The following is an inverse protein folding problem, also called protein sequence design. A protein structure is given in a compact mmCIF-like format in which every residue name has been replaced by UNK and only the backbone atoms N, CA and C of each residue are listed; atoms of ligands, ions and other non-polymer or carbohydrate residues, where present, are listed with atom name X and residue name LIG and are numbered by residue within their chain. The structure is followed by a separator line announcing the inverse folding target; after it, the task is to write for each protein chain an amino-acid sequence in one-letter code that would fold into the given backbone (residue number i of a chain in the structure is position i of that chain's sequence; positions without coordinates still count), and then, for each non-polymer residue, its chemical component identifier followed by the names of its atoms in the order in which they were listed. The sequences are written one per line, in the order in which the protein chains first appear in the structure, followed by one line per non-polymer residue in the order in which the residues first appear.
data_IF_939144705210
#
_entry.id   IF_939144705210
#
_cell.length_a   1.000
_cell.length_b   1.000
_cell.length_c   1.000
_cell.angle_alpha   90.00
_cell.angle_beta   90.00
_cell.angle_gamma   90.00
#
_symmetry.space_group_name_H-M   'P 1'
#
loop_
_entity.id
_entity.type
_entity.pdbx_description
1 polymer ?
#
# COMPACT_ATOMS: atom_id res chain seq x y z
N UNK A 1 -9.28 -7.36 52.23
CA UNK A 1 -8.49 -6.35 51.99
C UNK A 1 -8.23 -6.02 50.55
N UNK A 2 -8.95 -5.24 50.02
CA UNK A 2 -9.02 -4.72 48.49
C UNK A 2 -7.32 -3.97 48.34
N UNK A 3 -6.51 -4.33 47.77
CA UNK A 3 -5.78 -3.92 47.02
C UNK A 3 -6.26 -2.50 46.40
N UNK A 4 -6.21 -1.33 47.05
CA UNK A 4 -6.39 0.22 46.45
C UNK A 4 -6.04 0.00 45.03
N UNK A 5 -6.56 -0.07 43.88
CA UNK A 5 -5.64 0.01 42.76
C UNK A 5 -4.75 1.61 42.56
N UNK A 6 -3.49 1.58 42.58
CA UNK A 6 -2.31 2.61 42.23
C UNK A 6 -3.05 3.48 42.18
N UNK A 7 -3.38 4.91 42.76
CA UNK A 7 -3.08 6.36 42.62
C UNK A 7 -2.73 5.84 40.91
N UNK A 8 -3.50 6.61 40.22
CA UNK A 8 -3.49 7.55 38.73
C UNK A 8 -2.18 8.59 39.11
N UNK A 9 -1.19 7.89 38.75
CA UNK A 9 -0.36 9.27 38.53
C UNK A 9 -0.10 10.06 37.96
N UNK A 10 -0.23 11.20 38.91
CA UNK A 10 -0.72 12.26 38.27
C UNK A 10 0.27 12.41 36.60
N UNK A 11 0.13 12.30 35.83
CA UNK A 11 0.75 12.50 34.41
C UNK A 11 0.52 14.00 33.98
N UNK A 12 1.87 14.55 34.13
CA UNK A 12 1.61 16.48 33.47
C UNK A 12 1.02 16.12 31.87
N UNK A 13 0.70 17.37 31.43
CA UNK A 13 0.15 17.11 30.20
C UNK A 13 1.03 16.65 29.13
N UNK A 14 0.38 16.72 28.18
CA UNK A 14 1.26 15.89 26.47
C UNK A 14 2.33 16.54 26.52
N UNK A 15 1.97 18.23 26.28
CA UNK A 15 2.70 19.28 25.38
C UNK A 15 3.54 19.09 26.34
N UNK A 16 3.89 19.32 27.61
CA UNK A 16 4.86 19.32 28.36
C UNK A 16 6.05 18.40 28.30
N UNK A 17 5.85 16.85 28.12
CA UNK A 17 6.71 16.13 27.70
C UNK A 17 7.27 16.16 25.81
N UNK A 18 6.12 16.29 25.10
CA UNK A 18 6.98 17.07 23.55
C UNK A 18 7.85 17.93 23.69
N UNK A 19 7.55 18.79 24.18
CA UNK A 19 8.54 19.94 24.24
C UNK A 19 10.19 19.36 25.16
N UNK A 20 10.03 18.92 26.06
CA UNK A 20 11.11 18.05 26.16
C UNK A 20 11.83 17.16 25.77
N UNK A 21 10.93 16.33 24.52
CA UNK A 21 11.47 14.93 24.07
C UNK A 21 11.77 16.48 22.01
N UNK A 22 11.29 16.72 21.86
CA UNK A 22 11.88 17.89 20.54
C UNK A 22 13.24 18.55 21.15
N UNK A 23 13.78 18.64 21.91
CA UNK A 23 14.92 18.80 22.72
C UNK A 23 16.03 18.17 22.51
N UNK A 24 15.85 17.07 22.74
CA UNK A 24 16.90 15.83 23.22
C UNK A 24 16.83 15.26 21.04
N UNK A 25 15.80 15.32 20.52
CA UNK A 25 15.68 15.09 18.92
C UNK A 25 16.89 16.25 18.47
N UNK A 26 16.76 17.64 18.63
CA UNK A 26 17.42 18.67 18.57
C UNK A 26 18.85 18.34 18.95
N UNK A 27 18.89 17.67 20.01
CA UNK A 27 20.38 17.64 20.70
C UNK A 27 21.23 16.11 19.26
N UNK A 28 20.22 15.78 18.68
CA UNK A 28 21.25 14.64 17.98
C UNK A 28 20.80 12.96 18.29
N UNK A 29 20.34 12.98 19.52
CA UNK A 29 20.02 11.82 20.51
C UNK A 29 18.88 11.00 20.01
N UNK A 30 18.84 10.71 18.73
CA UNK A 30 17.27 10.36 17.84
C UNK A 30 17.24 8.88 18.53
N UNK A 31 18.22 7.75 18.55
CA UNK A 31 17.32 6.57 19.32
C UNK A 31 17.21 6.59 20.88
N UNK A 32 18.04 7.49 21.54
CA UNK A 32 17.26 7.94 22.89
C UNK A 32 16.49 8.82 22.86
N UNK A 33 16.02 9.69 22.19
CA UNK A 33 14.33 10.20 21.85
C UNK A 33 13.35 9.34 21.82
N UNK A 34 13.67 8.07 20.54
CA UNK A 34 12.64 7.53 20.60
C UNK A 34 12.11 6.56 21.51
N UNK A 35 13.05 6.13 22.30
CA UNK A 35 13.03 5.07 23.66
C UNK A 35 12.22 5.91 24.81
N UNK A 36 12.97 7.77 24.54
CA UNK A 36 11.72 8.27 25.89
C UNK A 36 10.34 8.33 25.36
N UNK A 37 9.74 8.46 23.91
CA UNK A 37 8.50 8.62 23.38
C UNK A 37 8.34 7.12 23.68
N UNK A 38 8.45 5.71 23.34
CA UNK A 38 7.78 4.66 23.39
C UNK A 38 7.50 4.58 25.44
N UNK A 39 8.54 5.31 26.31
CA UNK A 39 8.53 4.62 27.56
C UNK A 39 7.43 5.72 28.26
N UNK A 40 7.25 7.05 27.62
CA UNK A 40 6.15 8.00 28.27
C UNK A 40 4.99 7.44 27.46
N UNK A 41 5.17 7.37 25.93
CA UNK A 41 3.37 6.81 25.64
C UNK A 41 3.19 5.48 26.26
N UNK A 42 3.48 4.85 26.87
CA UNK A 42 3.61 3.56 27.62
C UNK A 42 2.60 4.26 28.63
N UNK A 43 3.22 4.43 29.33
CA UNK A 43 2.61 5.56 30.62
C UNK A 43 1.49 6.04 30.84
N UNK A 44 1.60 7.03 29.51
CA UNK A 44 -0.31 7.36 29.39
C UNK A 44 -1.57 6.35 28.67
N UNK A 45 -0.75 5.16 27.86
CA UNK A 45 -1.56 4.11 27.82
C UNK A 45 -2.13 3.51 28.75
N UNK A 46 -0.83 3.28 30.02
CA UNK A 46 -1.46 2.10 31.35
C UNK A 46 -2.02 2.99 32.16
N UNK A 47 -2.40 4.34 31.30
CA UNK A 47 -3.44 5.46 32.56
C UNK A 47 -4.54 5.33 31.62
N UNK A 48 -5.06 4.66 30.69
CA UNK A 48 -6.30 4.61 29.84
C UNK A 48 -6.22 6.11 29.20
N UNK A 49 -5.34 7.01 29.11
CA UNK A 49 -4.78 8.69 28.58
C UNK A 49 -4.81 8.21 26.64
N UNK A 50 -5.61 7.56 26.26
CA UNK A 50 -5.10 7.65 24.81
C UNK A 50 -4.76 8.49 24.00
N UNK A 51 -5.75 9.31 24.26
CA UNK A 51 -5.69 10.38 23.58
C UNK A 51 -4.54 11.32 23.12
N UNK A 52 -3.67 11.65 24.69
CA UNK A 52 -2.25 12.37 25.11
C UNK A 52 -1.31 11.29 24.39
N UNK A 53 -1.50 9.61 24.76
CA UNK A 53 -0.47 8.78 24.18
C UNK A 53 -0.23 8.89 22.20
N UNK A 54 -1.31 9.23 22.13
CA UNK A 54 -1.12 9.01 20.42
C UNK A 54 -0.82 10.78 19.84
N UNK A 55 -0.86 11.61 20.77
CA UNK A 55 -0.32 13.06 20.83
C UNK A 55 1.16 13.06 20.79
N UNK A 56 1.74 11.97 21.64
CA UNK A 56 2.69 11.99 21.53
C UNK A 56 3.86 10.86 20.71
N UNK A 57 3.09 9.98 20.36
CA UNK A 57 3.31 9.26 19.24
C UNK A 57 3.25 9.84 18.16
N UNK A 58 2.42 10.40 17.84
CA UNK A 58 2.33 11.67 16.20
C UNK A 58 3.17 11.79 16.21
N UNK A 59 4.07 13.18 17.07
CA UNK A 59 4.74 13.94 17.19
C UNK A 59 6.03 13.42 16.98
N UNK A 60 6.54 11.81 17.95
CA UNK A 60 7.49 11.43 18.14
C UNK A 60 7.94 10.99 16.54
N UNK A 61 6.75 10.09 15.64
CA UNK A 61 6.87 9.44 14.59
C UNK A 61 7.11 10.71 13.18
N UNK A 62 6.48 11.82 13.55
CA UNK A 62 6.75 12.81 12.77
C UNK A 62 8.56 13.27 12.92
N UNK A 63 8.53 13.92 14.19
CA UNK A 63 9.98 14.49 14.20
C UNK A 63 10.71 13.54 13.89
N UNK A 64 10.91 12.41 14.07
CA UNK A 64 12.09 11.38 13.87
C UNK A 64 12.21 10.91 12.17
N UNK A 65 11.07 10.99 11.38
CA UNK A 65 11.16 11.03 9.81
C UNK A 65 11.42 12.38 9.34
N UNK A 66 10.98 13.72 9.56
CA UNK A 66 11.45 14.53 8.97
C UNK A 66 12.88 14.89 9.52
N UNK A 67 13.55 14.23 10.41
CA UNK A 67 15.11 14.51 10.16
C UNK A 67 16.03 13.03 9.95
N UNK A 68 15.03 12.48 8.85
CA UNK A 68 15.84 10.92 8.05
C UNK A 68 16.10 9.53 9.08
N UNK A 69 15.42 9.82 10.16
CA UNK A 69 15.39 8.61 11.04
C UNK A 69 14.36 7.68 10.80
N UNK A 70 14.00 7.20 9.51
CA UNK A 70 13.16 6.63 9.32
C UNK A 70 12.63 5.15 9.80
N UNK A 71 13.65 4.27 10.56
CA UNK A 71 13.41 2.83 11.55
C UNK A 71 12.85 3.86 12.67
N UNK A 72 13.48 4.30 13.53
CA UNK A 72 12.68 5.15 14.69
C UNK A 72 11.75 5.98 14.42
N UNK A 73 11.10 6.65 13.43
CA UNK A 73 10.06 7.03 13.46
C UNK A 73 8.95 6.35 12.79
N UNK A 74 9.20 4.69 12.23
CA UNK A 74 8.29 4.08 11.79
C UNK A 74 7.95 3.35 12.75
N UNK A 75 8.73 2.76 13.48
CA UNK A 75 8.56 2.51 14.91
C UNK A 75 7.27 2.70 16.22
N UNK A 76 7.60 4.51 15.93
CA UNK A 76 6.71 5.15 16.82
C UNK A 76 5.23 4.95 16.11
N UNK A 77 5.62 5.32 14.69
CA UNK A 77 4.25 5.51 13.74
C UNK A 77 2.97 3.72 13.88
N UNK A 78 3.98 2.80 14.04
CA UNK A 78 3.39 1.51 14.13
C UNK A 78 2.72 1.80 15.81
N UNK A 79 3.71 1.75 16.98
CA UNK A 79 2.97 1.94 18.28
C UNK A 79 2.01 3.45 18.01
N UNK A 80 1.58 3.82 17.19
CA UNK A 80 0.36 5.09 16.97
C UNK A 80 -0.45 4.38 16.69
N UNK A 81 -0.30 3.21 15.50
CA UNK A 81 -1.45 2.04 15.12
C UNK A 81 -2.03 1.26 16.02
N UNK A 82 -1.17 0.82 16.80
CA UNK A 82 -0.82 0.06 17.95
C UNK A 82 -2.05 0.12 19.13
N UNK A 83 -1.76 1.59 19.26
CA UNK A 83 -2.33 2.63 20.06
C UNK A 83 -3.97 2.76 20.14
N UNK A 84 -4.07 2.89 18.35
CA UNK A 84 -5.84 3.31 17.99
C UNK A 84 -6.61 1.96 18.55
N UNK A 85 -5.44 0.80 18.11
CA UNK A 85 -6.14 -0.22 18.34
C UNK A 85 -6.68 -0.54 19.42
N UNK A 86 -5.52 -0.22 20.53
CA UNK A 86 -6.04 -0.82 21.92
C UNK A 86 -6.73 0.20 22.48
N UNK A 87 -7.16 1.82 22.28
CA UNK A 87 -7.62 2.84 22.56
C UNK A 87 -9.44 2.50 22.11
N UNK A 88 -9.16 1.20 20.89
CA UNK A 88 -10.71 1.38 20.27
C UNK A 88 -11.10 2.48 19.74
N UNK A 89 -10.37 3.45 18.79
CA UNK A 89 -10.64 4.55 18.25
C UNK A 89 -11.09 4.55 17.24
N UNK A 90 -12.23 4.90 16.76
CA UNK A 90 -12.96 4.81 15.68
C UNK A 90 -12.43 5.50 14.31
N UNK A 91 -11.93 4.61 13.14
CA UNK A 91 -12.23 5.10 12.20
C UNK A 91 -13.25 6.45 11.79
N UNK A 92 -12.15 7.75 11.07
CA UNK A 92 -12.72 8.86 10.75
C UNK A 92 -12.34 9.79 9.98
N UNK A 93 -12.56 11.03 9.06
CA UNK A 93 -11.77 11.95 9.14
C UNK A 93 -10.43 12.17 9.70
N UNK A 94 -10.62 12.44 10.93
CA UNK A 94 -9.83 13.26 12.03
C UNK A 94 -8.45 12.33 12.70
N UNK A 95 -8.90 11.35 12.60
CA UNK A 95 -7.79 9.89 12.70
C UNK A 95 -7.22 9.75 11.66
N UNK A 96 -8.03 9.57 10.78
CA UNK A 96 -7.14 9.38 8.92
C UNK A 96 -6.07 10.75 8.53
N UNK A 97 -6.75 11.42 9.09
CA UNK A 97 -5.22 13.23 8.96
C UNK A 97 -4.43 12.83 9.78
N UNK A 98 -4.26 12.35 11.17
CA UNK A 98 -3.39 11.58 11.32
C UNK A 98 -2.03 11.27 11.55
N UNK A 99 -3.12 9.98 11.00
CA UNK A 99 -2.25 8.95 9.77
C UNK A 99 -1.68 9.65 8.40
N UNK A 100 -2.49 10.36 7.83
CA UNK A 100 -1.73 10.90 6.46
C UNK A 100 -0.72 12.15 7.15
N UNK A 101 -0.82 12.48 7.86
CA UNK A 101 0.04 13.78 8.71
C UNK A 101 1.40 12.85 9.13
N UNK A 102 1.50 11.61 9.63
CA UNK A 102 2.95 10.80 9.77
C UNK A 102 3.14 10.38 8.11
N UNK A 103 2.53 9.85 7.63
CA UNK A 103 2.82 9.33 6.00
C UNK A 103 3.27 10.34 5.10
N UNK A 104 2.69 11.63 5.07
CA UNK A 104 3.57 13.17 4.75
C UNK A 104 4.89 13.32 4.99
N UNK A 105 4.98 13.02 6.43
CA UNK A 105 6.48 12.88 7.01
C UNK A 105 7.79 11.88 6.26
N UNK A 106 7.55 10.54 5.60
CA UNK A 106 7.84 9.79 5.50
C UNK A 106 9.06 10.30 4.45
N UNK A 107 10.37 9.97 4.72
CA UNK A 107 11.04 10.78 3.18
C UNK A 107 10.99 10.37 2.05
N UNK A 108 11.37 11.03 0.86
CA UNK A 108 10.81 10.82 -0.79
C UNK A 108 11.83 11.21 -1.28
N UNK A 109 12.97 10.78 -1.24
CA UNK A 109 14.27 10.99 -2.09
C UNK A 109 13.94 10.34 -3.19
N UNK A 110 14.67 10.87 -4.84
CA UNK A 110 14.96 10.47 -5.60
C UNK A 110 15.59 8.92 -5.69
N UNK A 111 14.93 7.97 -6.23
CA UNK A 111 15.62 6.52 -6.30
C UNK A 111 16.43 6.54 -7.06
N UNK A 112 17.84 6.16 -6.95
CA UNK A 112 18.77 5.88 -8.12
C UNK A 112 17.96 4.31 -8.96
N UNK A 113 17.93 4.64 -10.02
CA UNK A 113 17.43 4.53 -10.98
C UNK A 113 18.09 3.46 -12.56
N UNK A 114 19.51 3.67 -12.44
CA UNK A 114 20.75 3.52 -13.04
C UNK A 114 22.01 3.76 -12.68
N UNK A 115 23.38 4.01 -12.89
CA UNK A 115 24.46 4.53 -12.73
C UNK A 115 24.90 3.79 -14.39
N UNK A 116 25.27 4.93 -15.11
CA UNK A 116 25.91 4.10 -16.50
C UNK A 116 27.63 3.61 -15.49
N UNK A 117 27.64 2.48 -15.22
CA UNK A 117 28.26 1.48 -14.38
C UNK A 117 29.57 1.54 -15.83
N UNK A 118 30.55 2.48 -15.62
CA UNK A 118 31.59 2.62 -15.88
C UNK A 118 32.76 1.33 -15.29
N UNK A 119 33.29 0.51 -15.62
CA UNK A 119 33.50 -0.38 -15.18
C UNK A 119 35.04 -0.07 -13.82
N UNK A 120 34.85 0.59 -13.22
CA UNK A 120 36.74 0.81 -12.17
C UNK A 120 36.01 1.68 -11.06
N UNK A 121 35.51 2.08 -10.42
CA UNK A 121 35.63 2.24 -8.80
C UNK A 121 34.40 1.41 -8.18
N UNK A 122 34.90 0.69 -7.12
CA UNK A 122 34.19 -0.27 -6.01
C UNK A 122 34.16 0.74 -5.26
N UNK A 123 33.74 2.07 -4.86
CA UNK A 123 33.32 3.12 -4.01
C UNK A 123 31.83 3.28 -4.68
N UNK A 124 31.46 2.94 -5.83
CA UNK A 124 30.80 4.03 -6.38
C UNK A 124 29.58 2.60 -6.66
N UNK A 125 29.93 1.35 -6.66
CA UNK A 125 29.00 0.35 -6.31
C UNK A 125 28.60 0.10 -5.09
N UNK A 126 29.30 0.27 -4.26
CA UNK A 126 29.00 0.57 -2.45
C UNK A 126 28.05 1.40 -2.17
N UNK A 127 28.47 2.62 -2.50
CA UNK A 127 27.07 3.59 -2.25
C UNK A 127 25.89 3.15 -3.02
N UNK A 128 25.93 2.51 -4.41
CA UNK A 128 24.52 2.43 -4.77
C UNK A 128 23.79 1.65 -4.18
N UNK A 129 24.63 0.33 -3.57
CA UNK A 129 23.86 -0.83 -2.66
C UNK A 129 23.71 -0.36 -1.74
N UNK A 130 24.22 0.86 -1.26
CA UNK A 130 23.77 1.57 0.61
C UNK A 130 22.55 2.48 0.16
N UNK A 131 22.17 2.87 -1.26
CA UNK A 131 21.42 3.96 -1.36
C UNK A 131 20.30 2.95 -1.78
N UNK A 132 20.24 2.04 -2.39
CA UNK A 132 19.05 0.66 -2.60
C UNK A 132 18.54 0.24 -1.42
N UNK A 133 19.62 -0.10 -0.56
CA UNK A 133 19.41 -0.67 0.95
C UNK A 133 18.54 0.28 1.86
N UNK A 134 18.77 1.19 1.71
CA UNK A 134 18.24 2.39 2.72
C UNK A 134 17.41 2.75 1.84
N UNK A 135 16.46 2.68 0.84
CA UNK A 135 15.40 2.57 -0.50
C UNK A 135 14.53 1.52 0.13
N UNK A 136 15.28 0.14 0.25
CA UNK A 136 14.23 -1.02 0.55
C UNK A 136 13.70 -0.78 1.75
N UNK A 137 14.69 -0.21 2.53
CA UNK A 137 14.06 -0.21 4.33
C UNK A 137 13.06 0.63 4.21
N UNK A 138 13.25 1.85 3.71
CA UNK A 138 12.18 2.99 3.65
C UNK A 138 10.83 2.69 3.44
N UNK A 139 10.81 1.82 1.86
CA UNK A 139 9.48 1.28 1.69
C UNK A 139 9.06 0.42 2.74
N UNK A 140 9.81 -0.39 3.06
CA UNK A 140 9.35 -1.53 4.16
C UNK A 140 8.52 -1.13 5.17
N UNK A 141 9.79 -0.11 5.82
CA UNK A 141 8.71 1.06 7.03
C UNK A 141 7.45 1.54 6.85
N UNK A 142 7.24 2.58 5.94
CA UNK A 142 5.96 2.75 5.42
C UNK A 142 5.18 1.86 4.82
N UNK A 143 5.46 0.70 4.21
CA UNK A 143 4.36 -0.27 4.40
C UNK A 143 3.77 -0.80 5.39
N UNK A 144 4.60 -1.01 6.15
CA UNK A 144 4.12 -1.70 7.09
C UNK A 144 3.37 -1.09 8.17
N UNK A 145 3.76 0.36 7.99
CA UNK A 145 2.80 1.30 8.99
C UNK A 145 1.78 1.59 8.02
N UNK A 146 1.04 1.47 6.67
CA UNK A 146 0.09 1.64 6.21
C UNK A 146 -0.83 0.62 6.33
N UNK A 147 0.09 -0.43 6.27
CA UNK A 147 -0.80 -2.14 6.05
C UNK A 147 -1.56 -2.34 7.67
N UNK A 148 -0.82 -2.04 8.61
CA UNK A 148 -1.45 -1.54 10.24
C UNK A 148 -2.50 -0.64 10.23
N UNK A 149 -2.43 0.52 9.71
CA UNK A 149 -3.40 1.66 9.27
C UNK A 149 -4.47 0.82 8.76
N UNK A 150 -4.36 0.40 7.42
CA UNK A 150 -5.57 -0.21 6.66
C UNK A 150 -6.50 -1.51 7.76
N UNK A 151 -5.61 -2.17 8.19
CA UNK A 151 -5.78 -2.80 9.60
C UNK A 151 -6.89 -2.62 10.26
N UNK A 152 -6.30 -1.41 10.87
CA UNK A 152 -7.11 -0.76 12.09
C UNK A 152 -8.68 -0.06 11.50
N UNK A 153 -8.54 0.66 10.50
CA UNK A 153 -9.30 1.17 9.55
C UNK A 153 -10.29 -0.19 9.36
N UNK A 154 -10.04 -0.84 8.69
CA UNK A 154 -10.96 -2.04 8.99
C UNK A 154 -11.88 -2.62 9.72
N UNK A 155 -11.06 -3.08 11.32
CA UNK A 155 -11.32 -3.10 12.08
C UNK A 155 -12.77 -2.10 12.77
N UNK A 156 -12.35 -0.74 12.41
CA UNK A 156 -12.90 0.51 13.68
C UNK A 156 -13.71 1.08 12.63
N UNK A 157 -14.06 1.24 12.08
CA UNK A 157 -15.19 2.03 11.44
C UNK A 157 -14.89 1.82 9.45
N UNK A 158 -13.88 1.57 8.52
CA UNK A 158 -13.65 1.42 7.61
C UNK A 158 -14.64 0.69 6.64
N UNK A 159 -14.70 0.61 5.17
CA UNK A 159 -14.94 -0.50 4.80
C UNK A 159 -14.51 -1.65 5.06
N UNK A 160 -15.16 -2.59 4.24
CA UNK A 160 -14.75 -4.54 4.87
C UNK A 160 -12.95 -4.42 4.81
N UNK A 161 -12.48 -3.87 3.53
CA UNK A 161 -11.22 -4.22 3.00
C UNK A 161 -10.17 -2.94 3.52
N UNK A 162 -11.00 -1.80 4.57
CA UNK A 162 -10.04 -0.68 5.04
C UNK A 162 -10.00 0.43 3.95
N UNK A 163 -9.56 1.48 4.68
CA UNK A 163 -9.87 2.67 3.77
C UNK A 163 -8.90 2.83 2.51
N UNK A 164 -9.94 3.25 1.76
CA UNK A 164 -9.43 3.27 0.15
C UNK A 164 -8.25 4.38 -0.22
N UNK A 165 -8.46 5.37 0.99
CA UNK A 165 -7.14 6.57 1.19
C UNK A 165 -6.06 5.80 1.23
N UNK A 166 -6.22 5.15 2.48
CA UNK A 166 -4.76 4.53 2.91
C UNK A 166 -4.39 3.33 2.04
N UNK A 167 -5.09 2.91 1.32
CA UNK A 167 -4.85 2.16 0.19
C UNK A 167 -3.61 2.91 -1.14
N UNK A 168 -4.84 4.45 -1.24
CA UNK A 168 -3.56 4.93 -2.81
C UNK A 168 -2.57 5.20 -1.85
N UNK A 169 -2.61 5.93 -0.73
CA UNK A 169 -1.24 6.43 0.22
C UNK A 169 -0.09 5.33 0.26
N UNK A 170 -0.52 3.77 0.35
CA UNK A 170 0.63 2.80 0.31
C UNK A 170 1.01 2.12 -1.30
N UNK A 171 -0.14 2.45 -2.84
CA UNK A 171 0.23 1.99 -3.57
C UNK A 171 1.18 3.55 -4.15
N UNK A 172 0.90 4.54 -3.73
CA UNK A 172 1.51 5.54 -4.43
C UNK A 172 3.32 5.94 -4.24
N UNK A 173 3.36 5.39 -2.51
CA UNK A 173 4.84 5.09 -1.85
C UNK A 173 5.28 4.19 -2.44
N UNK A 174 4.73 2.94 -2.49
CA UNK A 174 5.34 1.77 -3.14
C UNK A 174 6.01 2.18 -4.58
N UNK A 175 4.52 2.61 -5.13
CA UNK A 175 5.75 2.65 -6.60
C UNK A 175 6.39 3.60 -7.20
N UNK A 176 6.69 4.98 -5.96
CA UNK A 176 7.22 6.52 -6.18
C UNK A 176 8.54 5.97 -5.48
N UNK A 177 8.04 5.36 -4.31
CA UNK A 177 10.03 4.91 -3.63
C UNK A 177 10.09 3.39 -3.60
N UNK A 178 9.85 2.49 -4.33
CA UNK A 178 11.04 1.20 -4.70
C UNK A 178 11.88 1.25 -5.34
N UNK A 179 13.06 1.06 -5.23
CA UNK A 179 14.02 0.46 -6.16
C UNK A 179 13.62 -0.64 -7.21
N UNK A 180 13.05 -1.55 -6.94
CA UNK A 180 12.44 -2.53 -7.74
C UNK A 180 10.96 -2.44 -7.72
N UNK A 181 9.86 -1.79 -8.81
CA UNK A 181 8.79 -1.83 -8.68
C UNK A 181 8.39 -3.04 -8.75
N UNK A 182 7.64 -3.68 -7.60
CA UNK A 182 6.03 -4.67 -7.75
C UNK A 182 5.36 -4.28 -8.18
N UNK A 183 5.11 -4.56 -9.30
CA UNK A 183 3.32 -3.72 -9.78
C UNK A 183 2.46 -4.55 -9.78
N UNK A 184 2.64 -6.13 -9.37
CA UNK A 184 1.31 -6.30 -8.86
C UNK A 184 0.88 -5.90 -7.42
N UNK A 185 1.45 -5.70 -6.67
CA UNK A 185 0.89 -5.39 -5.45
C UNK A 185 0.77 -3.53 -5.15
N UNK A 186 1.51 -2.93 -5.88
CA UNK A 186 1.07 -1.53 -6.12
C UNK A 186 -0.57 -1.78 -6.57
N UNK A 187 -0.52 -2.22 -7.95
CA UNK A 187 -2.18 -2.35 -8.39
C UNK A 187 -3.09 -3.08 -7.40
N UNK A 188 -3.15 -4.23 -6.22
CA UNK A 188 -3.41 -4.68 -5.42
C UNK A 188 -4.33 -3.50 -4.77
N UNK A 189 -3.04 -2.51 -4.18
CA UNK A 189 -3.45 -1.27 -3.15
C UNK A 189 -4.50 -0.51 -4.16
N UNK A 190 -3.93 -0.16 -5.46
CA UNK A 190 -4.68 0.91 -6.13
C UNK A 190 -6.16 0.53 -6.26
N UNK A 191 -6.57 -1.03 -6.51
CA UNK A 191 -8.46 -1.46 -7.13
C UNK A 191 -8.61 -1.17 -5.89
N UNK A 192 -8.13 -1.23 -4.92
CA UNK A 192 -9.11 -0.85 -3.42
C UNK A 192 -9.24 0.74 -2.89
N UNK A 193 -8.11 1.74 -3.93
CA UNK A 193 -8.46 2.75 -3.92
C UNK A 193 -9.84 3.46 -4.48
N UNK A 194 -10.28 5.00 -4.71
CA UNK A 194 -10.85 5.79 -5.68
C UNK A 194 -9.90 6.50 -6.61
N UNK A 195 -8.84 6.84 -6.40
CA UNK A 195 -8.26 7.87 -7.52
C UNK A 195 -7.78 7.05 -9.22
N UNK A 196 -8.71 6.59 -9.47
CA UNK A 196 -8.81 5.67 -11.11
C UNK A 196 -7.62 6.82 -11.85
N UNK A 197 -7.75 7.85 -12.10
CA UNK A 197 -6.84 9.04 -12.47
C UNK A 197 -5.30 8.50 -12.26
N UNK A 198 -5.22 8.46 -10.51
CA UNK A 198 -3.69 8.61 -10.32
C UNK A 198 -2.73 7.06 -11.11
N UNK A 199 -3.88 5.76 -10.83
CA UNK A 199 -3.93 4.56 -11.24
C UNK A 199 -3.61 4.36 -12.29
N UNK A 200 -4.53 4.98 -13.42
CA UNK A 200 -4.14 5.21 -15.20
C UNK A 200 -2.61 5.56 -15.45
N UNK A 201 -2.45 6.79 -14.92
CA UNK A 201 -1.17 7.15 -14.72
C UNK A 201 0.22 6.60 -14.52
N UNK A 202 -0.19 5.60 -13.39
CA UNK A 202 0.77 4.72 -12.33
C UNK A 202 1.21 3.53 -13.43
N UNK A 203 0.34 2.93 -13.94
CA UNK A 203 -0.19 1.98 -15.38
C UNK A 203 0.91 2.55 -16.38
N UNK A 204 0.82 3.59 -16.88
CA UNK A 204 1.78 4.41 -18.37
C UNK A 204 3.21 4.80 -18.22
N UNK A 205 3.18 4.92 -16.98
CA UNK A 205 4.48 4.98 -16.48
C UNK A 205 5.23 3.85 -16.19
N UNK A 206 4.87 2.84 -15.30
CA UNK A 206 5.32 1.67 -15.68
C UNK A 206 5.29 1.07 -17.00
N UNK A 207 4.44 1.11 -17.83
CA UNK A 207 4.67 0.76 -19.11
C UNK A 207 5.99 0.90 -19.96
N UNK A 208 6.13 2.14 -19.78
CA UNK A 208 7.72 3.07 -20.11
C UNK A 208 8.85 2.28 -19.71
N UNK A 209 8.97 1.66 -18.54
CA UNK A 209 9.94 0.83 -18.20
C UNK A 209 9.54 -0.66 -18.29
N UNK A 210 8.86 -1.30 -19.01
CA UNK A 210 8.63 -2.28 -19.02
C UNK A 210 9.45 -3.33 -20.25
N UNK A 211 9.92 -4.75 -20.55
CA UNK A 211 10.58 -5.07 -21.60
C UNK A 211 9.30 -4.76 -23.04
N UNK A 212 9.69 -4.53 -24.15
CA UNK A 212 8.83 -4.54 -25.39
C UNK A 212 8.04 -5.75 -25.28
N UNK A 213 6.79 -5.64 -25.36
CA UNK A 213 5.55 -6.63 -25.58
C UNK A 213 4.69 -6.81 -24.08
N UNK A 214 5.48 -6.13 -22.81
CA UNK A 214 5.14 -6.67 -21.64
C UNK A 214 4.36 -5.67 -20.67
N UNK A 215 4.07 -4.47 -21.86
CA UNK A 215 3.38 -3.19 -21.83
C UNK A 215 1.48 -3.86 -21.21
N UNK A 216 0.95 -4.87 -21.91
CA UNK A 216 -0.19 -4.90 -22.11
C UNK A 216 -0.72 -5.92 -21.02
N UNK A 217 0.50 -6.37 -20.39
CA UNK A 217 -0.11 -7.18 -19.11
C UNK A 217 0.08 -6.33 -17.58
N UNK A 218 0.58 -4.96 -17.47
CA UNK A 218 -0.04 -3.81 -16.83
C UNK A 218 -1.53 -3.69 -16.85
N UNK A 219 -1.89 -3.61 -17.98
CA UNK A 219 -3.20 -2.99 -18.04
C UNK A 219 -4.30 -4.37 -17.67
N UNK A 220 -4.03 -5.51 -18.32
CA UNK A 220 -5.03 -6.39 -18.11
C UNK A 220 -5.38 -6.94 -17.15
N UNK A 221 -3.45 -7.03 -15.86
CA UNK A 221 -3.76 -7.47 -14.91
C UNK A 221 -4.69 -6.49 -13.73
N UNK A 222 -4.75 -4.86 -13.97
CA UNK A 222 -5.30 -3.64 -12.97
C UNK A 222 -6.74 -3.76 -13.26
N UNK A 223 -7.61 -4.20 -14.46
CA UNK A 223 -8.48 -4.69 -14.78
C UNK A 223 -8.88 -6.10 -14.50
N UNK A 224 -8.31 -7.29 -14.73
CA UNK A 224 -8.55 -8.38 -13.88
C UNK A 224 -8.71 -8.04 -12.41
N UNK A 225 -7.78 -7.74 -11.43
CA UNK A 225 -7.60 -7.27 -10.91
C UNK A 225 -9.20 -6.22 -9.96
N UNK A 226 -9.62 -5.88 -10.70
CA UNK A 226 -10.91 -5.14 -10.01
C UNK A 226 -12.28 -5.66 -10.32
N UNK A 227 -12.13 -6.84 -11.31
CA UNK A 227 -12.81 -7.95 -11.86
C UNK A 227 -13.14 -8.99 -10.67
N UNK A 228 -11.93 -8.76 -10.05
CA UNK A 228 -11.63 -10.40 -9.17
C UNK A 228 -12.40 -9.93 -8.05
N UNK A 229 -12.51 -8.09 -7.69
CA UNK A 229 -13.39 -7.67 -6.39
C UNK A 229 -14.99 -7.68 -6.67
N UNK A 230 -14.99 -8.00 -8.07
CA UNK A 230 -16.49 -7.78 -8.44
C UNK A 230 -17.01 -6.22 -8.85
N UNK A 231 -16.01 -5.57 -9.18
CA UNK A 231 -16.24 -4.34 -9.34
C UNK A 231 -15.99 -4.09 -11.21
N UNK A 232 -16.76 -4.18 -11.75
CA UNK A 232 -16.97 -4.30 -13.35
C UNK A 232 -16.87 -2.41 -13.06
N UNK A 233 -17.46 -1.95 -12.60
CA UNK A 233 -18.07 -0.15 -13.09
C UNK A 233 -16.70 0.25 -13.11
N UNK A 234 -16.25 0.57 -11.87
CA UNK A 234 -14.60 0.67 -12.19
C UNK A 234 -13.44 0.26 -12.65
N UNK A 235 -13.31 -1.25 -13.05
CA UNK A 235 -12.72 -2.04 -14.01
C UNK A 235 -12.80 -1.16 -15.66
N UNK A 236 -14.24 -0.85 -16.31
CA UNK A 236 -14.62 0.19 -17.07
C UNK A 236 -14.05 0.94 -17.43
N UNK A 237 -14.20 2.46 -16.00
CA UNK A 237 -13.44 3.19 -16.25
C UNK A 237 -12.38 3.31 -15.52
N UNK A 238 -11.39 2.33 -15.46
CA UNK A 238 -10.55 2.57 -15.55
C UNK A 238 -9.71 2.42 -17.02
N UNK A 239 -10.12 1.36 -17.84
CA UNK A 239 -10.23 1.15 -19.28
C UNK A 239 -10.30 2.80 -20.00
N UNK A 240 -11.20 3.21 -20.04
CA UNK A 240 -11.47 4.83 -20.22
C UNK A 240 -9.97 5.68 -20.06
N UNK A 241 -10.40 5.91 -18.79
CA UNK A 241 -9.05 6.74 -17.83
C UNK A 241 -7.43 6.71 -19.01
N UNK A 242 -7.11 5.12 -18.62
CA UNK A 242 -5.75 4.78 -19.78
C UNK A 242 -5.65 4.97 -20.90
N UNK A 243 -6.92 4.48 -21.96
CA UNK A 243 -6.84 5.28 -23.37
C UNK A 243 -7.11 6.87 -23.51
N UNK A 244 -7.66 7.59 -22.39
CA UNK A 244 -7.67 8.87 -22.26
C UNK A 244 -6.23 9.12 -22.13
N UNK A 245 -5.56 8.89 -21.20
CA UNK A 245 -3.96 8.68 -21.11
C UNK A 245 -3.21 9.09 -21.77
N UNK A 246 -3.63 7.68 -22.42
CA UNK A 246 -2.44 7.42 -23.31
C UNK A 246 -2.65 8.50 -24.95
N UNK A 247 -4.34 8.91 -25.23
CA UNK A 247 -4.16 9.99 -25.99
C UNK A 247 -3.33 11.10 -25.62
N UNK A 248 -3.46 11.64 -24.60
CA UNK A 248 -3.04 12.85 -23.90
C UNK A 248 -1.20 13.18 -23.79
N UNK A 249 -1.09 11.83 -23.69
CA UNK A 249 0.62 11.11 -23.56
C UNK A 249 1.12 10.71 -25.55
N UNK A 250 -0.14 10.83 -26.38
CA UNK A 250 0.19 10.73 -27.95
C UNK A 250 1.20 8.90 -27.84
N UNK A 251 0.61 8.12 -26.83
CA UNK A 251 0.80 7.08 -27.04
C UNK A 251 -0.08 6.29 -27.69
N UNK A 252 0.34 4.82 -28.60
CA UNK A 252 -0.59 4.22 -29.42
C UNK A 252 -1.24 2.87 -27.82
N UNK A 253 -2.73 2.86 -27.94
CA UNK A 253 -3.04 1.84 -27.12
C UNK A 253 -2.55 0.42 -27.90
N UNK A 254 -2.29 -0.55 -27.17
CA UNK A 254 -1.82 -2.09 -27.61
C UNK A 254 -2.51 -2.55 -28.04
N UNK A 255 -2.19 -2.99 -29.17
CA UNK A 255 -2.79 -4.10 -30.60
C UNK A 255 -2.53 -5.04 -29.97
N UNK A 256 -2.90 -6.23 -29.24
CA UNK A 256 -2.38 -6.92 -28.34
C UNK A 256 -3.42 -8.23 -28.01
N UNK A 257 -3.34 -9.50 -28.52
CA UNK A 257 -4.90 -10.31 -28.26
C UNK A 257 -5.11 -10.27 -26.88
N UNK A 258 -4.22 -10.21 -25.83
CA UNK A 258 -4.29 -9.74 -24.59
C UNK A 258 -5.20 -8.90 -24.19
N UNK A 259 -5.73 -7.84 -24.75
CA UNK A 259 -6.27 -6.28 -25.06
C UNK A 259 -7.68 -6.42 -25.64
N UNK A 260 -7.69 -7.44 -26.69
CA UNK A 260 -8.52 -7.97 -27.63
C UNK A 260 -9.71 -8.78 -26.37
N UNK A 261 -9.07 -9.53 -25.97
CA UNK A 261 -9.24 -10.99 -24.96
C UNK A 261 -10.02 -10.00 -23.54
N UNK A 262 -9.31 -8.91 -23.12
CA UNK A 262 -9.78 -7.96 -21.81
C UNK A 262 -11.14 -7.36 -22.45
N UNK A 263 -11.22 -6.62 -23.71
CA UNK A 263 -12.34 -5.93 -24.25
C UNK A 263 -13.38 -7.06 -24.22
N UNK A 264 -13.28 -8.20 -24.99
CA UNK A 264 -14.38 -9.04 -24.61
C UNK A 264 -14.68 -9.44 -23.52
N UNK A 265 -13.60 -9.36 -22.34
CA UNK A 265 -14.34 -10.02 -21.60
C UNK A 265 -14.97 -8.83 -20.58
N UNK A 266 -14.56 -7.68 -20.67
CA UNK A 266 -15.48 -6.56 -19.93
C UNK A 266 -16.95 -6.49 -20.41
N UNK A 267 -16.98 -6.76 -21.47
CA UNK A 267 -18.49 -6.90 -22.23
C UNK A 267 -19.21 -8.02 -22.07
N UNK A 268 -18.61 -8.76 -22.11
CA UNK A 268 -18.90 -10.28 -21.56
C UNK A 268 -19.71 -10.48 -20.09
N UNK A 269 -19.09 -9.62 -19.53
CA UNK A 269 -18.92 -9.49 -18.02
C UNK A 269 -20.88 -8.14 -17.83
N UNK A 270 -20.98 -7.77 -18.59
CA UNK A 270 -22.44 -7.27 -18.42
C UNK A 270 -23.28 -7.72 -18.12
N UNK A 271 -23.35 -9.03 -19.05
CA UNK A 271 -24.62 -9.91 -19.14
C UNK A 271 -24.25 -11.57 -18.32
N UNK A 272 -25.39 -11.90 -18.27
CA UNK A 272 -25.09 -13.65 -17.66
C UNK A 272 -24.78 -14.45 -18.77
N UNK A 273 -23.78 -14.64 -19.22
CA UNK A 273 -23.04 -15.44 -20.34
C UNK A 273 -21.68 -16.55 -20.04
N UNK A 274 -22.11 -17.16 -18.68
CA UNK A 274 -21.04 -18.05 -18.78
C UNK A 274 -20.33 -18.89 -19.86
N UNK A 275 -20.78 -19.28 -20.77
CA UNK A 275 -20.45 -19.88 -21.69
C UNK A 275 -19.42 -19.22 -22.68
N UNK A 276 -19.87 -17.77 -22.80
CA UNK A 276 -18.83 -17.32 -23.54
C UNK A 276 -17.61 -16.76 -22.98
N UNK A 277 -17.98 -16.45 -21.74
CA UNK A 277 -16.91 -16.50 -21.21
C UNK A 277 -15.74 -17.38 -20.77
N UNK A 278 -16.35 -19.04 -20.75
CA UNK A 278 -14.91 -19.92 -21.07
C UNK A 278 -15.02 -20.40 -21.86
N UNK A 279 -15.49 -19.67 -23.14
CA UNK A 279 -15.01 -19.71 -24.67
C UNK A 279 -13.68 -18.71 -24.97
N UNK A 280 -14.17 -17.31 -24.39
CA UNK A 280 -13.04 -16.53 -24.33
C UNK A 280 -11.54 -17.05 -23.44
N UNK A 281 -11.83 -17.54 -22.27
CA UNK A 281 -10.37 -17.99 -21.79
C UNK A 281 -9.77 -19.08 -22.75
N UNK A 282 -10.75 -19.66 -23.70
CA UNK A 282 -10.43 -20.99 -24.14
C UNK A 282 -8.83 -20.50 -25.20
N UNK A 283 -9.93 -19.57 -25.98
CA UNK A 283 -9.27 -18.89 -27.08
C UNK A 283 -8.31 -17.88 -27.37
N UNK A 284 -8.08 -17.51 -26.13
CA UNK A 284 -6.75 -16.43 -25.37
C UNK A 284 -6.22 -17.12 -24.94
N UNK A 285 -6.22 -18.47 -24.72
CA UNK A 285 -5.29 -19.48 -23.66
C UNK A 285 -3.82 -18.74 -23.62
N UNK A 286 -3.60 -18.60 -24.77
CA UNK A 286 -1.76 -18.20 -25.27
C UNK A 286 -1.29 -16.78 -24.31
N UNK A 287 -2.42 -16.10 -24.79
CA UNK A 287 -1.86 -14.95 -24.18
C UNK A 287 -2.59 -14.28 -22.63
N UNK A 288 -3.10 -15.30 -21.99
CA UNK A 288 -3.55 -15.34 -20.68
C UNK A 288 -2.19 -15.85 -19.97
N UNK A 289 -1.67 -17.37 -20.14
CA UNK A 289 -0.82 -17.98 -19.51
C UNK A 289 0.78 -17.24 -19.49
N UNK A 290 0.88 -16.07 -20.04
CA UNK A 290 1.44 -15.21 -19.95
C UNK A 290 2.23 -14.76 -18.83
N UNK A 291 0.71 -14.33 -18.02
CA UNK A 291 0.97 -14.15 -16.57
C UNK A 291 0.52 -14.98 -15.74
N UNK A 292 0.81 -16.31 -14.96
CA UNK A 292 0.33 -16.84 -14.46
C UNK A 292 -0.59 -16.40 -13.38
N UNK A 293 -0.94 -15.23 -12.62
CA UNK A 293 -1.82 -14.60 -12.24
C UNK A 293 -3.18 -14.60 -12.55
N UNK A 294 -3.12 -13.95 -14.17
CA UNK A 294 -4.38 -14.01 -14.74
C UNK A 294 -5.40 -15.21 -14.66
N UNK A 295 -5.24 -16.52 -14.80
CA UNK A 295 -5.33 -17.40 -14.57
C UNK A 295 -6.77 -17.56 -12.99
N UNK A 296 -5.78 -17.10 -12.10
CA UNK A 296 -6.43 -16.84 -10.41
C UNK A 296 -7.06 -16.19 -10.36
N UNK A 297 -7.22 -14.67 -10.99
CA UNK A 297 -7.83 -13.48 -11.21
C UNK A 297 -9.35 -13.72 -11.84
N UNK A 298 -9.30 -14.55 -13.07
CA UNK A 298 -10.22 -15.43 -13.77
C UNK A 298 -11.25 -16.18 -12.89
N UNK A 299 -10.77 -16.79 -12.27
CA UNK A 299 -11.70 -18.14 -11.19
C UNK A 299 -11.99 -17.34 -10.01
N UNK A 300 -11.41 -16.38 -9.82
CA UNK A 300 -12.52 -15.37 -9.21
C UNK A 300 -13.63 -14.82 -9.34
N UNK A 301 -13.18 -14.17 -10.65
CA UNK A 301 -14.53 -13.30 -11.61
C UNK A 301 -15.44 -14.52 -12.17
N UNK A 302 -15.28 -15.51 -12.46
CA UNK A 302 -16.11 -16.71 -12.58
C UNK A 302 -17.00 -16.91 -11.02
N UNK A 303 -16.41 -16.94 -9.94
CA UNK A 303 -16.91 -17.24 -8.64
C UNK A 303 -18.00 -15.81 -8.39
N UNK A 304 -17.44 -14.11 -8.70
CA UNK A 304 -17.76 -13.44 -8.09
C UNK A 304 -18.99 -13.34 -9.28
N UNK A 305 -19.31 -13.64 -10.70
CA UNK A 305 -19.87 -12.96 -11.76
C UNK A 305 -21.11 -14.11 -11.87
N UNK A 306 -21.00 -15.06 -12.08
CA UNK A 306 -21.38 -16.49 -12.56
C UNK A 306 -21.58 -17.00 -11.22
N UNK A 307 -21.00 -17.07 -10.12
CA UNK A 307 -21.48 -18.09 -8.88
C UNK A 307 -20.24 -19.40 -9.12
N UNK A 308 -19.80 -19.58 -9.95
CA UNK A 308 -18.77 -20.72 -9.89
C UNK A 308 -17.94 -21.29 -8.81
N UNK A 309 -18.25 -22.42 -7.95
CA UNK A 309 -17.36 -22.49 -7.01
C UNK A 309 -16.40 -23.73 -7.89
N UNK A 310 -15.08 -23.31 -8.22
CA UNK A 310 -14.11 -24.11 -8.59
C UNK A 310 -13.39 -24.92 -7.22
N UNK A 311 -13.18 -25.81 -7.19
CA UNK A 311 -12.46 -26.99 -5.87
C UNK A 311 -11.16 -27.19 -6.78
N UNK A 312 -10.59 -25.88 -7.10
CA UNK A 312 -8.89 -25.70 -7.36
C UNK A 312 -8.39 -26.27 -6.25
N UNK A 313 -7.13 -26.98 -6.03
CA UNK A 313 -6.56 -26.99 -5.89
C UNK A 313 -5.06 -26.32 -5.15
N UNK A 314 -5.29 -24.91 -5.58
CA UNK A 314 -4.70 -24.01 -5.76
C UNK A 314 -5.82 -22.84 -5.22
N UNK A 315 -6.92 -23.12 -4.79
CA UNK A 315 -7.58 -22.04 -3.98
C UNK A 315 -7.13 -21.79 -2.27
N UNK A 316 -6.22 -22.37 -2.05
CA UNK A 316 -5.50 -22.02 -0.53
C UNK A 316 -4.29 -21.49 -0.75
N UNK A 317 -3.73 -21.71 -1.82
CA UNK A 317 -2.57 -20.69 -2.30
C UNK A 317 -2.90 -19.19 -2.75
N UNK A 318 -3.89 -19.19 -2.92
CA UNK A 318 -4.42 -17.71 -3.69
C UNK A 318 -5.30 -17.03 -2.61
N UNK A 319 -5.45 -17.70 -1.47
CA UNK A 319 -6.36 -16.71 -0.01
C UNK A 319 -4.63 -16.17 0.36
N UNK A 320 -3.31 -17.64 0.19
CA UNK A 320 -2.61 -17.06 1.12
C UNK A 320 -1.64 -16.42 0.11
N UNK A 321 -1.42 -15.93 -0.99
CA UNK A 321 -0.89 -15.03 -1.85
C UNK A 321 -1.89 -13.41 -1.72
N UNK A 322 -2.87 -13.35 -1.05
CA UNK A 322 -3.60 -12.15 -0.99
C UNK A 322 -3.49 -11.99 0.20
N UNK A 323 -3.27 -13.01 0.97
CA UNK A 323 -3.04 -12.85 2.51
C UNK A 323 -1.55 -11.95 2.66
N UNK A 324 -0.30 -12.89 2.00
CA UNK A 324 0.77 -12.81 1.50
C UNK A 324 0.85 -11.00 1.07
N UNK A 325 -0.01 -10.67 0.15
CA UNK A 325 0.13 -8.96 0.10
C UNK A 325 -0.08 -8.29 0.58
N UNK A 326 -1.53 -8.24 1.04
CA UNK A 326 -2.22 -7.57 2.28
C UNK A 326 -0.74 -8.01 3.71
N UNK A 327 -0.46 -8.58 3.52
CA UNK A 327 0.80 -8.36 4.94
C UNK A 327 0.27 -9.61 6.49
N UNK A 328 -0.48 -10.14 6.01
CA UNK A 328 -0.62 -10.99 7.28
C UNK A 328 0.90 -12.29 7.34
#
# INVERSE_FOLDING_TARGET
MSRERAKRATLPPAQENIEKLEKVVKQGNYYGAQQMFKSISARYVSAERYSEALDILKCGACLQLENGQVTCGSELALLFVETLVKGKVSYNEETLDHVRKIYEKFPRPLVPQNLDLTDDDDDDMQKLSEAIAAAKTRVECCSSFLKASIKWSAEFGALRYGSPELHEMLADYMYSQSPEVDMVKVSFHFVRGRNLKKFASTIINFMGKCYPGEDDLAIARAILMYLSLGNLRDANKLMDEVEKEMQSKHLDFPQSELMQFVNYLLLTLQRDALPLFNMLRQNYKSSIDRDPLFNELLDEVAKKFYGVQRKSPLQGMFGDIFKMMGGE
#
